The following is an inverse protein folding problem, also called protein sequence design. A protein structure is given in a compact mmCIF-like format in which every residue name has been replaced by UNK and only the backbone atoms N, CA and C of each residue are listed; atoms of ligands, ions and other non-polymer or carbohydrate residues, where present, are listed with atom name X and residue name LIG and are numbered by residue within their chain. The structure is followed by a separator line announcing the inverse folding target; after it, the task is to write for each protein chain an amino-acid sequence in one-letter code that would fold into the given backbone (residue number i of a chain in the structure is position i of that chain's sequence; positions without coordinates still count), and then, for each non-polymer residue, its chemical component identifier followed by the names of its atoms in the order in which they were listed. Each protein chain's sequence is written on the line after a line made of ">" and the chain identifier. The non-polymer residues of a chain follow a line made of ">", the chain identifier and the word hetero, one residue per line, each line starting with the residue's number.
data_IF_066665644426
#
_entry.id   IF_066665644426
#
_cell.length_a   1.000
_cell.length_b   1.000
_cell.length_c   1.000
_cell.angle_alpha   90.00
_cell.angle_beta   90.00
_cell.angle_gamma   90.00
#
_symmetry.space_group_name_H-M   'P 1'
#
loop_
_entity.id
_entity.type
_entity.pdbx_description
1 polymer ?
#
# COMPACT_ATOMS: atom_id res chain seq x y z
N UNK A 1 -5.74 -8.09 25.67
CA UNK A 1 -5.85 -6.79 24.53
C UNK A 1 -5.67 -7.38 23.23
N UNK A 2 -5.67 -6.73 22.46
CA UNK A 2 -5.53 -6.91 21.13
C UNK A 2 -4.79 -5.59 20.95
N UNK A 3 -3.63 -6.01 20.70
CA UNK A 3 -2.09 -5.37 20.45
C UNK A 3 -1.94 -5.29 18.66
N UNK A 4 -2.14 -4.04 18.20
CA UNK A 4 -2.30 -3.64 16.77
C UNK A 4 -0.69 -3.24 16.69
N UNK A 5 0.10 -3.79 15.72
CA UNK A 5 1.14 -3.33 15.10
C UNK A 5 1.18 -1.73 14.21
N UNK A 6 2.12 -1.08 14.03
CA UNK A 6 1.91 0.07 13.17
C UNK A 6 3.32 -0.33 12.41
N UNK A 7 3.23 0.28 11.35
CA UNK A 7 4.00 -0.01 9.71
C UNK A 7 4.52 1.55 9.61
N UNK A 8 5.41 1.97 8.89
CA UNK A 8 5.97 2.96 8.06
C UNK A 8 6.71 2.62 6.83
N UNK A 9 6.08 3.10 6.12
CA UNK A 9 7.25 2.85 4.68
C UNK A 9 7.13 4.38 4.34
N UNK A 10 8.57 4.80 3.90
CA UNK A 10 9.23 5.97 3.51
C UNK A 10 9.26 5.39 1.42
N UNK A 11 8.78 6.21 1.20
CA UNK A 11 8.99 6.06 -0.41
C UNK A 11 9.75 7.39 -1.33
N UNK A 12 11.11 6.57 -2.10
CA UNK A 12 11.36 8.03 -2.15
C UNK A 12 11.24 7.95 -3.98
N UNK A 13 11.22 8.86 -4.92
CA UNK A 13 11.12 8.49 -5.98
C UNK A 13 12.02 9.52 -7.08
N UNK A 14 13.34 8.99 -7.73
CA UNK A 14 13.99 10.27 -8.27
C UNK A 14 14.31 9.92 -9.56
N UNK A 15 13.75 10.85 -10.56
CA UNK A 15 14.22 10.21 -12.07
C UNK A 15 15.50 10.77 -12.06
N UNK A 16 15.43 10.07 -13.80
CA UNK A 16 17.08 10.26 -14.23
C UNK A 16 17.31 11.24 -15.59
N UNK A 17 16.15 12.82 -15.16
CA UNK A 17 16.38 13.69 -15.70
C UNK A 17 17.78 14.51 -15.68
N UNK A 18 17.47 16.02 -15.87
CA UNK A 18 18.73 17.23 -15.30
C UNK A 18 18.15 18.18 -15.85
N UNK A 19 17.63 18.77 -14.62
CA UNK A 19 18.38 18.44 -13.42
C UNK A 19 17.42 17.09 -12.91
N UNK A 20 17.71 16.66 -11.92
CA UNK A 20 17.30 15.07 -11.72
C UNK A 20 16.53 15.78 -10.41
N UNK A 21 15.14 15.22 -10.58
CA UNK A 21 14.14 15.91 -9.74
C UNK A 21 13.75 14.60 -8.73
N UNK A 22 13.68 14.76 -7.21
CA UNK A 22 13.07 13.65 -6.15
C UNK A 22 12.30 14.12 -5.21
N UNK A 23 10.71 13.14 -5.05
CA UNK A 23 10.15 13.17 -4.56
C UNK A 23 9.75 12.05 -3.48
N UNK A 24 9.33 12.42 -1.97
CA UNK A 24 9.13 11.71 -1.07
C UNK A 24 7.84 11.58 -0.74
N UNK A 25 7.28 10.39 -0.55
CA UNK A 25 6.02 10.27 0.56
C UNK A 25 5.97 8.50 1.63
N UNK A 26 5.38 9.46 2.27
CA UNK A 26 5.27 8.47 3.77
C UNK A 26 3.72 7.57 3.68
N UNK A 27 3.92 6.61 3.55
CA UNK A 27 2.83 5.24 3.71
C UNK A 27 2.61 4.67 5.28
N UNK A 28 1.29 5.32 6.05
CA UNK A 28 1.34 4.59 7.82
C UNK A 28 0.09 3.77 7.67
N UNK A 29 0.45 2.29 7.90
CA UNK A 29 -1.18 1.64 7.84
C UNK A 29 -0.51 0.68 9.45
N UNK A 30 -1.98 0.48 9.87
CA UNK A 30 -1.80 -0.30 11.25
C UNK A 30 -2.90 -1.69 10.72
N UNK A 31 -1.32 -2.46 11.32
CA UNK A 31 -2.38 -4.03 11.09
C UNK A 31 -3.26 -4.50 12.92
N UNK A 32 -4.51 -4.23 13.01
CA UNK A 32 -5.16 -4.59 14.14
C UNK A 32 -5.40 -6.32 14.05
N UNK A 33 -4.45 -6.93 15.22
CA UNK A 33 -4.80 -8.54 15.52
C UNK A 33 -6.15 -8.56 16.23
N UNK A 34 -7.02 -8.36 15.54
CA UNK A 34 -8.97 -9.35 15.75
C UNK A 34 -8.55 -10.76 16.41
N UNK A 35 -8.95 -11.11 17.67
CA UNK A 35 -8.94 -12.12 18.40
C UNK A 35 -10.25 -12.81 17.14
N UNK A 36 -9.76 -14.04 16.76
CA UNK A 36 -10.71 -15.23 16.26
C UNK A 36 -11.62 -15.24 17.61
N UNK A 37 -12.78 -14.80 16.98
CA UNK A 37 -14.00 -15.62 17.69
C UNK A 37 -14.34 -17.16 18.11
N UNK A 38 -13.75 -17.45 19.13
CA UNK A 38 -13.62 -19.35 18.57
C UNK A 38 -14.98 -20.04 18.40
N UNK A 39 -15.85 -19.47 17.84
CA UNK A 39 -17.07 -20.02 17.62
C UNK A 39 -18.07 -19.22 16.59
N UNK A 40 -18.10 -19.69 15.04
CA UNK A 40 -18.76 -20.71 14.54
C UNK A 40 -17.85 -21.26 13.36
N UNK A 41 -18.87 -22.36 12.82
CA UNK A 41 -18.37 -23.09 11.47
C UNK A 41 -18.35 -22.92 10.18
N UNK A 42 -17.34 -21.80 9.69
CA UNK A 42 -17.35 -21.62 8.08
C UNK A 42 -16.64 -20.80 7.69
N UNK A 43 -16.13 -21.78 6.71
CA UNK A 43 -14.70 -22.02 5.57
C UNK A 43 -14.10 -20.45 5.52
N UNK A 44 -12.74 -20.57 5.69
CA UNK A 44 -11.57 -19.91 5.16
C UNK A 44 -11.88 -18.18 4.69
N UNK A 45 -10.95 -17.51 5.55
CA UNK A 45 -10.99 -16.35 4.85
C UNK A 45 -9.60 -15.80 5.57
N UNK A 46 -8.29 -16.40 4.55
CA UNK A 46 -7.09 -15.62 5.02
C UNK A 46 -6.57 -14.47 4.84
N UNK A 47 -6.69 -13.10 5.64
CA UNK A 47 -6.38 -11.62 5.39
C UNK A 47 -5.27 -11.52 4.63
N UNK A 48 -4.34 -12.52 4.10
CA UNK A 48 -2.82 -12.25 3.00
C UNK A 48 -3.64 -11.82 1.68
N UNK A 49 -4.98 -11.97 1.44
CA UNK A 49 -5.62 -11.59 -0.05
C UNK A 49 -6.09 -10.25 -0.18
N UNK A 50 -6.45 -9.89 1.16
CA UNK A 50 -6.50 -7.78 1.05
C UNK A 50 -5.39 -7.14 1.04
N UNK A 51 -4.37 -6.97 1.35
CA UNK A 51 -3.13 -6.24 1.37
C UNK A 51 -2.75 -6.53 0.18
N UNK A 52 -2.52 -7.66 -0.98
CA UNK A 52 -1.80 -7.75 -2.15
C UNK A 52 -3.11 -7.01 -3.40
N UNK A 53 -4.31 -7.14 -3.15
CA UNK A 53 -4.60 -5.82 -3.50
C UNK A 53 -4.77 -4.68 -3.78
N UNK A 54 -4.85 -4.11 -2.43
CA UNK A 54 -4.71 -2.88 -2.27
C UNK A 54 -3.53 -1.71 -2.39
N UNK A 55 -2.36 -3.13 -2.09
CA UNK A 55 -1.07 -2.50 -2.70
C UNK A 55 -1.12 -2.83 -4.69
N UNK A 56 -1.68 -3.31 -4.84
CA UNK A 56 -1.74 -3.59 -6.25
C UNK A 56 -2.33 -2.40 -7.11
N UNK A 57 -3.89 -1.92 -6.56
CA UNK A 57 -4.86 -0.90 -6.61
C UNK A 57 -3.62 0.04 -6.61
N UNK A 58 -2.47 0.57 -5.63
CA UNK A 58 -1.78 1.58 -5.84
C UNK A 58 -1.14 1.75 -6.69
N UNK A 59 -0.30 0.92 -6.87
CA UNK A 59 1.15 0.88 -7.64
C UNK A 59 0.08 0.99 -9.05
N UNK A 60 -1.26 0.46 -9.26
CA UNK A 60 -2.00 0.87 -10.76
C UNK A 60 -2.18 2.42 -10.97
N UNK A 61 -2.16 3.22 -9.58
CA UNK A 61 -3.60 4.46 -10.02
C UNK A 61 -1.69 5.34 -9.58
N UNK A 62 -0.59 4.96 -9.20
CA UNK A 62 0.67 5.89 -9.23
C UNK A 62 1.31 5.56 -10.89
N UNK A 63 1.28 4.23 -11.65
CA UNK A 63 1.30 4.70 -12.87
C UNK A 63 0.54 5.41 -13.90
N UNK A 64 -0.80 5.21 -13.50
CA UNK A 64 -1.86 6.14 -14.26
C UNK A 64 -1.64 7.48 -14.29
N UNK A 65 -1.03 7.87 -13.08
CA UNK A 65 -0.56 9.25 -13.21
C UNK A 65 0.36 9.83 -13.38
N UNK A 66 1.39 8.93 -13.50
CA UNK A 66 2.67 9.05 -14.84
C UNK A 66 2.28 9.10 -15.76
N UNK A 67 1.46 8.08 -16.60
CA UNK A 67 1.35 8.16 -17.97
C UNK A 67 0.30 8.95 -18.35
N UNK A 68 -0.23 9.91 -17.28
CA UNK A 68 -1.10 10.93 -18.18
C UNK A 68 -0.19 12.49 -17.91
N UNK A 69 0.76 12.62 -16.80
CA UNK A 69 1.50 13.34 -16.94
C UNK A 69 2.83 13.59 -18.51
N UNK A 70 3.12 12.31 -18.42
CA UNK A 70 3.76 11.92 -20.24
C UNK A 70 3.25 12.19 -21.30
N UNK A 71 2.05 11.90 -20.97
CA UNK A 71 1.02 12.26 -22.52
C UNK A 71 0.77 13.89 -22.59
N UNK A 72 1.15 14.72 -22.25
CA UNK A 72 0.93 16.12 -22.21
C UNK A 72 2.10 16.70 -22.74
N UNK A 73 3.78 16.27 -22.97
CA UNK A 73 5.13 16.40 -22.91
C UNK A 73 5.41 16.31 -24.24
#
# INVERSE_FOLDING_TARGET
>A
MAGGNSYQVDLTVTDNGNPRLSVSNTIKFSVNNMPLDAGDNEREKSSGGLFSYSLLLMLIVFRQKYLKQNRFN
#
